data_IF_873067517360
#
_entry.id   IF_873067517360
#
_cell.length_a   1.000
_cell.length_b   1.000
_cell.length_c   1.000
_cell.angle_alpha   90.00
_cell.angle_beta   90.00
_cell.angle_gamma   90.00
#
_symmetry.space_group_name_H-M   'P 1'
#
loop_
_entity.id
_entity.type
_entity.pdbx_description
1 polymer ?
#
# COMPACT_ATOMS: atom_id res chain seq x y z
N UNK A 1 10.05 -33.41 -0.41
CA UNK A 1 10.39 -33.08 -2.01
C UNK A 1 9.52 -31.41 -2.14
N UNK A 2 8.04 -31.41 -1.54
CA UNK A 2 7.52 -30.01 -1.61
C UNK A 2 8.70 -28.89 -1.56
N UNK A 3 9.01 -29.00 -0.26
CA UNK A 3 10.14 -27.39 0.26
C UNK A 3 11.19 -26.96 -0.47
N UNK A 4 11.74 -28.47 -1.28
CA UNK A 4 12.58 -27.99 -2.10
C UNK A 4 12.30 -27.49 -3.35
N UNK A 5 11.44 -27.98 -3.71
CA UNK A 5 10.57 -27.12 -5.39
C UNK A 5 10.13 -26.07 -5.12
N UNK A 6 9.46 -25.76 -3.84
CA UNK A 6 8.92 -24.44 -3.65
C UNK A 6 10.13 -23.30 -3.93
N UNK A 7 11.23 -23.70 -3.45
CA UNK A 7 12.74 -22.81 -2.96
C UNK A 7 13.03 -22.68 -4.37
N UNK A 8 13.25 -23.68 -5.65
CA UNK A 8 13.70 -23.72 -6.35
C UNK A 8 12.57 -22.78 -7.57
N UNK A 9 11.58 -22.62 -7.13
CA UNK A 9 10.59 -21.90 -7.85
C UNK A 9 10.80 -20.39 -7.55
N UNK A 10 11.02 -20.09 -6.08
CA UNK A 10 11.16 -18.82 -5.29
C UNK A 10 12.52 -18.26 -6.30
N UNK A 11 13.69 -19.46 -6.38
CA UNK A 11 14.82 -19.03 -7.18
C UNK A 11 14.71 -18.53 -8.73
N UNK A 12 13.91 -18.79 -9.42
CA UNK A 12 13.90 -18.99 -10.66
C UNK A 12 13.04 -17.41 -10.38
N UNK A 13 12.01 -16.99 -10.11
CA UNK A 13 11.16 -15.91 -9.66
C UNK A 13 11.52 -14.75 -9.45
N UNK A 14 12.95 -14.87 -8.48
CA UNK A 14 14.09 -14.09 -8.16
C UNK A 14 15.06 -13.60 -9.10
N UNK A 15 15.44 -14.27 -10.16
CA UNK A 15 16.28 -14.44 -11.00
C UNK A 15 15.81 -13.92 -12.27
N UNK A 16 14.63 -13.81 -12.66
CA UNK A 16 13.70 -13.60 -13.57
C UNK A 16 13.25 -11.82 -13.49
N UNK A 17 12.95 -12.02 -12.22
CA UNK A 17 12.63 -10.54 -11.78
C UNK A 17 13.78 -9.73 -12.03
N UNK A 18 15.47 -10.17 -11.59
CA UNK A 18 16.54 -9.72 -11.53
C UNK A 18 16.71 -9.08 -13.27
N UNK A 19 16.43 -9.87 -13.90
CA UNK A 19 16.85 -10.13 -15.41
C UNK A 19 15.82 -8.59 -16.10
N UNK A 20 14.70 -8.91 -15.64
CA UNK A 20 13.79 -7.60 -16.36
C UNK A 20 14.27 -6.20 -15.83
N UNK A 21 15.32 -6.26 -14.52
CA UNK A 21 15.51 -4.82 -14.11
C UNK A 21 16.85 -4.36 -14.43
N UNK A 22 17.69 -5.50 -15.39
CA UNK A 22 18.80 -5.31 -16.11
C UNK A 22 18.22 -4.83 -17.29
N UNK A 23 17.22 -5.38 -18.38
CA UNK A 23 17.26 -5.55 -19.37
C UNK A 23 16.03 -4.39 -19.76
N UNK A 24 15.22 -4.29 -19.10
CA UNK A 24 14.14 -3.36 -19.20
C UNK A 24 14.55 -1.83 -18.62
N UNK A 25 13.98 -0.81 -19.30
CA UNK A 25 14.50 0.55 -18.80
C UNK A 25 13.24 0.60 -18.06
N UNK A 26 13.63 1.68 -16.96
CA UNK A 26 12.10 2.09 -16.15
C UNK A 26 11.50 3.23 -16.76
N UNK A 27 9.98 3.05 -17.30
CA UNK A 27 9.68 3.84 -17.95
C UNK A 27 8.93 5.06 -17.32
N UNK A 28 9.53 5.85 -17.51
CA UNK A 28 8.95 7.54 -16.75
C UNK A 28 7.81 7.42 -16.79
N UNK A 29 6.78 7.28 -17.30
CA UNK A 29 5.97 7.74 -17.32
C UNK A 29 4.61 6.64 -16.55
N UNK A 30 5.16 5.56 -15.80
CA UNK A 30 4.49 4.49 -15.44
C UNK A 30 4.21 4.50 -14.01
N UNK A 31 3.30 4.21 -13.21
CA UNK A 31 3.03 4.34 -11.72
C UNK A 31 2.07 2.76 -11.59
N UNK A 32 2.37 2.23 -10.28
CA UNK A 32 2.19 0.91 -9.98
C UNK A 32 1.75 1.49 -8.69
N UNK A 33 0.28 0.97 -8.48
CA UNK A 33 -0.47 0.89 -7.17
C UNK A 33 -1.17 -0.29 -7.05
N UNK A 34 -0.99 -0.64 -5.44
CA UNK A 34 -1.16 -1.61 -4.67
C UNK A 34 -1.99 -1.19 -3.32
N UNK A 35 -2.88 -1.96 -3.39
CA UNK A 35 -3.62 -2.02 -1.64
C UNK A 35 -3.54 -3.02 -0.82
N UNK A 36 -3.80 -3.67 0.45
CA UNK A 36 -3.40 -4.69 0.56
C UNK A 36 -3.03 -6.14 0.29
N UNK A 37 -2.07 -5.70 -0.57
CA UNK A 37 -1.03 -6.90 -1.67
C UNK A 37 -2.26 -7.44 -2.77
N UNK A 38 -2.62 -6.33 -3.28
CA UNK A 38 -3.81 -6.72 -4.27
C UNK A 38 -5.53 -7.30 -3.84
N UNK A 39 -5.50 -7.28 -2.36
CA UNK A 39 -7.01 -7.75 -1.65
C UNK A 39 -7.38 -6.81 -2.32
N UNK A 40 -7.83 -5.42 -2.02
CA UNK A 40 -8.80 -4.41 -2.27
C UNK A 40 -7.96 -3.34 -3.07
N UNK A 41 -9.49 -2.96 -3.70
CA UNK A 41 -9.71 -1.38 -4.39
C UNK A 41 -9.77 -0.55 -2.98
N UNK A 42 -8.71 0.26 -2.36
CA UNK A 42 -9.18 0.68 -1.01
C UNK A 42 -7.93 1.58 -0.84
N UNK A 43 -7.91 2.19 0.61
CA UNK A 43 -7.39 3.19 1.50
C UNK A 43 -6.45 4.17 0.48
N UNK A 44 -5.34 4.88 0.86
CA UNK A 44 -4.57 5.77 0.63
C UNK A 44 -4.18 5.81 -1.17
N UNK A 45 -3.89 4.88 -1.24
CA UNK A 45 -3.55 4.37 -2.53
C UNK A 45 -4.47 4.42 -3.91
N UNK A 46 -5.84 4.11 -3.79
CA UNK A 46 -6.45 4.27 -4.38
C UNK A 46 -6.82 6.44 -4.24
N UNK A 47 -7.07 6.84 -3.23
CA UNK A 47 -7.54 8.16 -2.99
C UNK A 47 -6.81 9.19 -4.10
N UNK A 48 -5.17 8.56 -4.24
CA UNK A 48 -4.39 9.29 -4.99
C UNK A 48 -4.85 8.95 -6.29
N UNK A 49 -4.76 7.86 -6.45
CA UNK A 49 -5.52 7.41 -7.92
C UNK A 49 -6.50 8.01 -8.71
N UNK A 50 -7.50 8.22 -7.77
CA UNK A 50 -8.75 9.08 -7.98
C UNK A 50 -8.47 10.45 -8.22
N UNK A 51 -7.40 11.08 -7.23
CA UNK A 51 -7.11 12.14 -7.64
C UNK A 51 -6.34 12.59 -8.97
N UNK A 52 -5.53 11.86 -9.27
CA UNK A 52 -4.36 11.95 -10.42
C UNK A 52 -5.91 11.55 -11.37
N UNK A 53 -6.33 10.88 -11.48
CA UNK A 53 -7.77 10.63 -12.56
C UNK A 53 -8.78 11.66 -12.62
N UNK A 54 -9.39 12.74 -11.30
CA UNK A 54 -10.02 13.83 -11.37
C UNK A 54 -9.47 15.17 -12.11
N UNK A 55 -7.85 15.19 -11.99
CA UNK A 55 -7.10 16.32 -12.59
C UNK A 55 -6.66 16.09 -13.95
N UNK A 56 -7.04 14.69 -14.41
CA UNK A 56 -6.39 14.13 -15.71
C UNK A 56 -5.24 13.90 -16.34
N UNK A 57 -4.66 13.42 -15.26
CA UNK A 57 -2.90 12.88 -14.93
C UNK A 57 -2.91 11.42 -15.38
N UNK A 58 -3.90 10.78 -14.98
CA UNK A 58 -3.82 9.59 -15.65
C UNK A 58 -4.21 9.11 -17.21
N UNK A 59 -4.28 9.83 -17.87
CA UNK A 59 -4.29 10.44 -19.60
C UNK A 59 -2.52 10.28 -19.48
N UNK A 60 -2.11 10.88 -19.13
CA UNK A 60 -0.37 10.61 -19.10
C UNK A 60 0.36 9.97 -18.66
N UNK A 61 -0.04 9.09 -17.55
CA UNK A 61 0.80 8.22 -16.93
C UNK A 61 -0.01 6.57 -17.53
N UNK A 62 0.76 5.55 -17.16
CA UNK A 62 0.63 4.65 -17.57
C UNK A 62 0.39 4.06 -15.92
N UNK A 63 -0.63 3.95 -15.50
CA UNK A 63 -1.42 3.54 -14.10
C UNK A 63 -1.22 1.96 -14.01
N UNK A 64 -0.85 1.27 -13.14
CA UNK A 64 -1.34 0.32 -13.12
C UNK A 64 -1.85 -0.60 -12.00
N UNK A 65 -2.72 -1.15 -11.52
CA UNK A 65 -3.69 -1.64 -9.89
C UNK A 65 -2.89 -3.32 -10.28
N UNK A 66 -2.60 -3.47 -9.45
CA UNK A 66 -2.67 -5.02 -8.73
C UNK A 66 -3.59 -5.44 -8.35
N UNK A 67 -3.44 -7.10 -8.62
CA UNK A 67 -5.29 -7.90 -8.02
C UNK A 67 -4.69 -9.00 -7.69
N UNK A 68 -5.50 -9.32 -6.67
CA UNK A 68 -5.10 -11.14 -6.24
C UNK A 68 -5.86 -11.91 -6.52
N UNK A 69 -7.13 -11.59 -6.69
CA UNK A 69 -7.91 -13.15 -6.80
C UNK A 69 -9.19 -12.26 -8.08
N UNK A 70 -10.12 -11.04 -8.43
CA UNK A 70 -10.59 -10.60 -8.55
C UNK A 70 -10.47 -8.99 -9.44
N UNK A 71 -10.75 -8.53 -10.23
CA UNK A 71 -10.17 -7.29 -11.07
C UNK A 71 -11.03 -6.68 -10.02
N UNK A 72 -10.79 -5.48 -10.28
CA UNK A 72 -11.65 -4.12 -9.40
C UNK A 72 -12.14 -3.22 -10.66
N UNK A 73 -13.77 -2.91 -10.29
CA UNK A 73 -14.32 -1.95 -11.14
C UNK A 73 -13.16 -0.57 -10.48
N UNK A 74 -12.61 -0.50 -11.49
CA UNK A 74 -12.03 1.29 -11.07
C UNK A 74 -12.09 2.06 -12.05
N UNK A 75 -12.13 3.51 -12.21
CA UNK A 75 -12.30 4.65 -12.91
C UNK A 75 -11.04 5.05 -13.79
N UNK A 76 -11.63 5.36 -14.71
CA UNK A 76 -10.30 6.04 -15.46
C UNK A 76 -9.71 5.28 -16.44
N UNK A 77 -8.22 5.31 -16.76
CA UNK A 77 -7.20 4.42 -17.86
C UNK A 77 -6.51 3.78 -17.28
N UNK A 78 -6.95 2.92 -16.33
CA UNK A 78 -5.94 1.87 -15.43
C UNK A 78 -6.09 0.73 -15.80
N UNK A 79 -4.94 -0.01 -15.67
CA UNK A 79 -4.40 -1.56 -16.73
C UNK A 79 -4.73 -2.62 -14.80
N UNK A 80 -5.09 -3.22 -15.21
CA UNK A 80 -5.23 -4.27 -14.03
C UNK A 80 -4.45 -5.88 -14.20
N UNK A 81 -3.77 -6.18 -13.21
CA UNK A 81 -2.53 -6.92 -13.48
C UNK A 81 -2.47 -8.08 -12.25
N UNK A 82 -2.59 -9.05 -12.51
CA UNK A 82 -2.99 -10.00 -11.58
C UNK A 82 -1.60 -9.64 -10.21
N UNK A 83 -1.60 -9.63 -9.12
CA UNK A 83 -0.41 -10.20 -8.37
C UNK A 83 0.42 -11.48 -8.16
N UNK A 84 1.51 -11.14 -8.32
CA UNK A 84 2.37 -12.55 -8.01
C UNK A 84 2.35 -12.94 -9.52
N UNK A 85 2.14 -12.63 -10.40
CA UNK A 85 2.42 -13.51 -12.19
C UNK A 85 3.71 -12.69 -13.15
N UNK A 86 3.65 -12.99 -13.40
CA UNK A 86 4.91 -12.44 -14.64
C UNK A 86 4.58 -11.32 -15.16
N UNK A 87 3.56 -10.59 -15.51
CA UNK A 87 3.54 -9.09 -15.67
C UNK A 87 3.36 -8.23 -14.45
N UNK A 88 3.08 -8.81 -13.21
CA UNK A 88 3.07 -8.11 -11.68
C UNK A 88 5.01 -7.28 -12.11
N UNK A 89 5.93 -8.33 -11.92
CA UNK A 89 7.57 -8.33 -11.85
C UNK A 89 7.74 -7.55 -12.94
N UNK A 90 7.51 -7.72 -14.29
CA UNK A 90 7.63 -6.71 -15.08
C UNK A 90 7.25 -5.22 -14.95
N UNK A 91 5.98 -5.15 -14.77
CA UNK A 91 5.67 -3.65 -13.66
C UNK A 91 6.05 -3.65 -12.74
N UNK A 92 6.29 -4.17 -12.14
CA UNK A 92 7.41 -3.65 -10.95
C UNK A 92 9.02 -3.46 -10.74
N UNK A 93 9.30 -4.10 -11.77
CA UNK A 93 10.64 -3.58 -12.78
C UNK A 93 10.56 -2.59 -13.58
N UNK A 94 9.76 -1.95 -13.94
CA UNK A 94 9.65 -0.98 -14.70
C UNK A 94 8.53 0.09 -14.68
N UNK A 95 8.40 0.04 -13.57
CA UNK A 95 7.58 1.64 -13.02
C UNK A 95 8.82 2.36 -12.41
N UNK A 96 8.41 3.94 -12.64
CA UNK A 96 9.11 4.89 -12.19
C UNK A 96 8.12 5.15 -10.91
N UNK A 97 6.58 4.80 -10.43
CA UNK A 97 6.18 5.06 -9.17
C UNK A 97 5.47 4.14 -8.44
N UNK A 98 6.61 3.54 -7.24
CA UNK A 98 5.30 3.04 -6.20
C UNK A 98 5.02 3.32 -5.41
N UNK A 99 3.40 3.04 -5.62
CA UNK A 99 2.24 3.51 -4.47
C UNK A 99 1.64 2.32 -3.99
N UNK A 100 2.08 2.33 -2.27
CA UNK A 100 1.69 1.23 -1.53
C UNK A 100 1.26 1.54 -0.31
N UNK A 101 0.40 0.67 0.25
CA UNK A 101 -0.11 1.11 1.64
C UNK A 101 0.61 0.00 2.41
N UNK A 102 0.78 -1.35 2.25
CA UNK A 102 1.76 -2.77 2.71
C UNK A 102 3.27 -2.65 2.34
N UNK A 103 3.75 -3.26 3.08
CA UNK A 103 5.25 -3.81 2.53
C UNK A 103 5.31 -4.70 1.73
N UNK A 104 6.14 -4.39 0.71
CA UNK A 104 6.27 -5.52 -0.41
C UNK A 104 7.25 -6.43 0.15
N UNK A 105 7.40 -7.75 -0.84
CA UNK A 105 7.97 -8.80 -0.66
C UNK A 105 9.76 -8.22 -0.77
N UNK A 106 10.71 -8.85 0.15
CA UNK A 106 11.96 -8.59 0.39
C UNK A 106 12.51 -8.61 -1.10
N UNK A 107 12.21 -9.92 -2.08
CA UNK A 107 12.93 -9.76 -3.28
C UNK A 107 12.82 -8.73 -4.63
N UNK A 108 11.84 -8.05 -4.11
CA UNK A 108 11.79 -6.54 -5.26
C UNK A 108 12.32 -5.48 -4.80
N UNK A 109 13.08 -5.67 -5.61
CA UNK A 109 14.31 -4.79 -5.50
C UNK A 109 13.56 -3.54 -6.22
N UNK A 110 13.76 -2.03 -5.48
CA UNK A 110 13.88 -0.77 -5.89
C UNK A 110 14.94 -0.29 -6.98
N UNK A 111 14.42 0.00 -7.98
CA UNK A 111 15.57 0.22 -9.28
C UNK A 111 15.78 1.56 -8.75
N UNK A 112 17.39 1.78 -9.24
CA UNK A 112 17.96 3.30 -9.52
C UNK A 112 16.99 4.48 -10.07
N UNK A 113 16.24 4.90 -9.62
CA UNK A 113 15.02 6.01 -10.85
C UNK A 113 14.29 5.43 -10.57
N UNK A 114 13.51 4.96 -9.85
CA UNK A 114 12.22 4.35 -9.24
C UNK A 114 12.32 5.04 -7.84
N UNK A 115 10.76 6.05 -7.38
CA UNK A 115 10.16 6.48 -6.34
C UNK A 115 9.18 5.75 -5.68
N UNK A 116 9.66 5.23 -4.17
CA UNK A 116 8.16 4.16 -3.48
C UNK A 116 8.08 4.89 -2.38
N UNK A 117 6.70 5.19 -2.68
CA UNK A 117 5.70 6.18 -1.99
C UNK A 117 5.16 5.06 -0.88
N UNK A 118 5.78 4.66 0.45
CA UNK A 118 4.86 3.97 1.47
C UNK A 118 3.54 4.95 1.59
N UNK A 119 2.21 4.75 2.19
CA UNK A 119 1.00 5.23 1.72
C UNK A 119 0.94 5.03 3.55
N UNK A 120 1.36 3.74 4.21
CA UNK A 120 0.65 3.14 5.31
C UNK A 120 -0.60 3.09 5.38
N UNK A 121 -1.58 2.44 6.20
CA UNK A 121 -2.83 2.49 6.16
C UNK A 121 -3.34 2.97 7.86
N UNK A 122 -2.61 3.45 8.81
CA UNK A 122 -3.11 3.51 10.27
C UNK A 122 -2.83 4.15 10.84
N UNK A 123 -3.52 5.09 12.08
CA UNK A 123 -2.64 5.56 12.99
C UNK A 123 -1.85 4.64 13.91
N UNK A 124 -0.62 4.98 14.21
CA UNK A 124 0.34 4.16 14.89
C UNK A 124 0.07 4.19 16.77
N UNK A 125 -1.24 3.86 17.14
CA UNK A 125 -1.46 3.76 18.67
C UNK A 125 -1.38 2.55 19.25
N UNK A 126 -1.10 1.69 18.57
CA UNK A 126 -0.32 0.63 19.84
C UNK A 126 1.11 0.34 19.26
N UNK A 127 2.31 -0.25 19.52
CA UNK A 127 3.36 -1.16 19.27
C UNK A 127 3.92 -1.14 18.13
N UNK A 128 4.76 -0.84 17.76
CA UNK A 128 4.47 -1.51 16.08
C UNK A 128 6.47 -1.32 15.92
N UNK A 129 6.48 -2.42 14.97
CA UNK A 129 7.67 -2.48 14.41
C UNK A 129 9.08 -2.87 15.85
N UNK A 130 9.68 -1.70 15.29
CA UNK A 130 10.85 -1.75 16.93
C UNK A 130 10.38 -1.53 18.13
N UNK A 131 9.46 -1.06 18.21
CA UNK A 131 8.61 -0.63 19.13
C UNK A 131 8.21 -2.01 20.31
N UNK A 132 7.79 -2.94 19.11
CA UNK A 132 7.53 -4.14 19.82
C UNK A 132 8.65 -5.38 20.57
N UNK A 133 7.54 -5.43 21.88
CA UNK A 133 8.45 -6.39 22.17
C UNK A 133 8.45 -8.05 22.02
N UNK A 134 7.68 -8.66 21.60
CA UNK A 134 7.37 -9.54 20.88
C UNK A 134 6.55 -9.90 19.87
N UNK A 135 6.52 -10.63 19.08
CA UNK A 135 5.71 -10.98 17.87
C UNK A 135 5.24 -12.17 18.06
N UNK A 136 3.55 -11.98 16.90
CA UNK A 136 2.31 -13.02 17.17
C UNK A 136 2.19 -13.12 15.89
N UNK A 137 2.70 -12.98 15.01
CA UNK A 137 2.20 -12.82 13.42
C UNK A 137 2.43 -14.75 12.99
N UNK A 138 1.84 -14.35 12.15
CA UNK A 138 2.05 -16.14 11.35
C UNK A 138 2.87 -16.26 10.13
N UNK A 139 4.30 -16.82 10.15
CA UNK A 139 5.52 -16.65 10.00
C UNK A 139 6.74 -15.96 10.20
N UNK A 140 6.49 -15.44 11.25
CA UNK A 140 7.64 -14.63 12.16
C UNK A 140 8.07 -15.58 13.66
N UNK A 141 9.00 -15.78 13.74
CA UNK A 141 9.22 -16.77 15.24
C UNK A 141 10.28 -16.40 15.83
N UNK A 142 10.47 -15.10 15.44
CA UNK A 142 11.66 -14.61 16.56
C UNK A 142 11.24 -13.21 16.02
N UNK A 143 11.59 -12.11 17.09
CA UNK A 143 11.12 -10.31 17.36
C UNK A 143 12.22 -10.07 16.61
N UNK A 144 13.39 -10.48 16.85
CA UNK A 144 14.87 -9.84 16.10
C UNK A 144 15.04 -9.87 14.44
N UNK A 145 14.46 -11.52 14.36
CA UNK A 145 14.26 -11.16 12.66
C UNK A 145 13.19 -10.92 12.18
N UNK A 146 12.07 -10.34 12.54
CA UNK A 146 10.98 -9.55 12.57
C UNK A 146 11.49 -7.80 12.10
N UNK A 147 12.35 -7.43 13.19
CA UNK A 147 12.74 -6.37 13.72
C UNK A 147 13.83 -6.03 12.37
N UNK A 148 14.36 -7.03 12.07
CA UNK A 148 15.81 -7.03 11.22
C UNK A 148 14.94 -6.69 9.56
N UNK A 149 14.04 -8.19 9.29
CA UNK A 149 13.33 -7.80 7.89
C UNK A 149 12.49 -6.15 7.96
N UNK A 150 11.99 -5.86 8.97
CA UNK A 150 11.26 -4.69 8.85
C UNK A 150 11.63 -3.35 8.50
N UNK A 151 13.34 -3.48 8.95
CA UNK A 151 13.56 -2.08 8.39
C UNK A 151 14.60 -2.26 7.15
N UNK A 152 14.75 -3.76 7.02
CA UNK A 152 15.29 -3.73 5.25
C UNK A 152 14.78 -3.38 4.62
N UNK A 153 13.28 -3.33 4.88
CA UNK A 153 12.11 -3.31 3.67
C UNK A 153 11.50 -1.52 4.22
N UNK A 154 11.80 -1.61 4.92
CA UNK A 154 11.52 0.54 4.98
C UNK A 154 12.34 1.20 4.57
N UNK A 155 14.22 0.64 4.67
CA UNK A 155 14.79 1.68 3.98
C UNK A 155 15.00 1.25 2.31
N UNK A 156 13.93 0.74 1.74
CA UNK A 156 13.70 1.03 0.83
C UNK A 156 13.00 1.99 0.09
N UNK A 157 11.66 2.25 1.20
CA UNK A 157 11.11 3.28 0.94
C UNK A 157 11.18 4.85 0.27
N UNK A 158 11.14 5.71 -0.30
CA UNK A 158 11.98 7.17 -0.22
C UNK A 158 10.84 8.11 0.57
N UNK A 159 9.56 8.09 0.63
CA UNK A 159 8.41 8.96 0.84
C UNK A 159 8.02 8.05 1.85
N UNK A 160 7.33 8.32 3.15
CA UNK A 160 6.28 7.83 3.73
C UNK A 160 5.14 9.35 4.38
N UNK A 161 4.10 8.29 3.93
CA UNK A 161 3.28 9.94 4.20
C UNK A 161 2.42 9.59 5.75
N UNK A 162 2.27 10.10 6.29
CA UNK A 162 2.26 10.91 7.76
C UNK A 162 0.81 11.77 8.13
N UNK A 163 0.02 11.16 9.16
CA UNK A 163 -1.47 11.62 9.33
C UNK A 163 -1.16 12.96 9.95
N UNK A 164 -0.29 12.81 10.80
CA UNK A 164 -0.18 13.92 11.63
C UNK A 164 1.58 13.90 12.28
N UNK A 165 1.97 15.06 13.07
CA UNK A 165 2.84 15.52 14.32
C UNK A 165 3.30 13.96 15.29
N UNK A 166 2.51 13.00 15.56
CA UNK A 166 2.64 12.30 16.65
C UNK A 166 3.04 10.60 15.56
N UNK A 167 1.99 10.51 14.54
CA UNK A 167 2.66 9.87 13.66
C UNK A 167 3.49 9.82 12.94
N UNK A 168 4.14 10.89 12.50
CA UNK A 168 5.65 10.95 12.28
C UNK A 168 6.53 10.99 13.03
N UNK A 169 6.44 11.51 14.46
CA UNK A 169 7.24 10.55 15.40
C UNK A 169 7.40 9.26 15.79
N UNK A 170 6.36 8.19 16.15
CA UNK A 170 5.75 7.47 15.94
C UNK A 170 7.06 6.45 14.99
N UNK A 171 6.31 7.16 13.65
CA UNK A 171 7.15 6.35 12.53
C UNK A 171 8.54 6.20 12.58
N UNK A 172 9.25 7.59 12.72
CA UNK A 172 10.70 7.59 12.57
C UNK A 172 11.08 7.03 13.56
N UNK A 173 11.03 6.49 15.02
CA UNK A 173 11.46 5.86 15.86
C UNK A 173 11.13 4.21 15.73
N UNK A 174 9.42 4.06 15.29
CA UNK A 174 9.46 2.78 15.55
C UNK A 174 9.70 2.05 14.30
N UNK A 175 9.92 2.65 13.12
CA UNK A 175 10.43 2.26 11.51
C UNK A 175 11.81 2.34 11.69
N UNK A 176 12.07 3.28 11.76
CA UNK A 176 13.83 4.06 12.09
C UNK A 176 13.66 4.71 10.49
N UNK A 177 12.58 5.21 10.24
CA UNK A 177 12.69 6.02 8.86
C UNK A 177 13.04 7.69 9.10
N UNK A 178 14.24 7.63 8.14
CA UNK A 178 15.31 9.18 8.37
C UNK A 178 15.07 9.94 6.80
N UNK A 179 14.48 9.11 5.63
CA UNK A 179 13.49 9.95 4.76
C UNK A 179 13.00 10.88 4.44
N UNK A 180 11.90 11.04 3.81
CA UNK A 180 11.12 12.17 3.58
C UNK A 180 9.87 12.18 4.04
N UNK A 181 9.74 12.31 4.89
CA UNK A 181 8.09 12.60 5.67
C UNK A 181 7.33 13.44 5.32
N UNK A 182 6.46 12.47 4.34
CA UNK A 182 4.77 13.47 3.69
C UNK A 182 3.61 13.66 4.62
N UNK A 183 4.08 15.36 5.79
CA UNK A 183 2.75 15.18 6.33
C UNK A 183 2.01 15.78 6.39
N UNK A 184 1.08 15.36 5.32
CA UNK A 184 -0.19 16.27 5.09
C UNK A 184 -1.48 15.48 5.22
N UNK A 185 -1.41 14.60 5.92
CA UNK A 185 -2.75 13.58 6.41
C UNK A 185 -2.99 12.41 5.00
N UNK A 186 -4.09 11.55 5.80
CA UNK A 186 -3.98 10.35 4.20
C UNK A 186 -4.60 10.68 3.63
N UNK A 187 -5.13 10.79 2.04
CA UNK A 187 -5.36 11.12 1.46
C UNK A 187 -7.44 10.60 1.35
N UNK A 188 -7.14 9.33 1.53
CA UNK A 188 -8.30 8.81 1.83
C UNK A 188 -9.65 9.31 3.24
N UNK A 189 -9.06 10.34 3.86
CA UNK A 189 -9.50 10.82 4.71
C UNK A 189 -10.11 12.79 4.44
N UNK A 190 -10.08 12.81 3.30
CA UNK A 190 -10.32 13.77 2.27
C UNK A 190 -11.43 14.44 1.98
N UNK A 191 -12.22 13.10 1.43
CA UNK A 191 -13.83 12.66 1.34
C UNK A 191 -14.26 13.33 3.00
N UNK A 192 -13.95 13.05 4.05
CA UNK A 192 -14.89 13.83 5.43
C UNK A 192 -14.64 15.09 5.45
N UNK A 193 -14.27 15.58 4.51
CA UNK A 193 -14.03 17.05 4.41
C UNK A 193 -14.97 17.72 3.68
N UNK A 194 -15.05 16.95 2.26
CA UNK A 194 -15.63 16.95 1.22
C UNK A 194 -17.48 17.11 1.34
N UNK A 195 -17.50 15.87 1.83
CA UNK A 195 -18.34 15.10 2.27
C UNK A 195 -19.02 15.57 3.26
N UNK A 196 -18.72 16.27 4.23
CA UNK A 196 -19.30 16.92 5.41
C UNK A 196 -19.90 18.09 4.96
N UNK A 197 -20.93 17.93 4.53
CA UNK A 197 -22.45 18.94 3.77
C UNK A 197 -23.70 18.35 4.29
N UNK A 198 -24.73 19.21 4.92
CA UNK A 198 -25.92 18.61 4.98
C UNK A 198 -26.46 17.52 4.09
N UNK A 199 -26.49 17.83 2.48
CA UNK A 199 -27.02 17.07 1.68
C UNK A 199 -25.48 15.91 1.50
N UNK A 200 -24.63 16.21 1.20
CA UNK A 200 -23.56 14.75 1.60
C UNK A 200 -23.98 13.86 2.82
N UNK A 201 -23.99 14.28 3.50
CA UNK A 201 -24.28 13.35 4.63
C UNK A 201 -26.09 12.57 4.63
N UNK A 202 -26.92 13.26 4.41
CA UNK A 202 -27.98 12.97 4.04
C UNK A 202 -28.18 11.49 2.85
N UNK A 203 -27.79 11.98 1.56
CA UNK A 203 -26.84 11.14 0.55
C UNK A 203 -26.62 9.79 1.49
N UNK A 204 -25.41 9.69 1.72
CA UNK A 204 -24.79 8.45 2.57
C UNK A 204 -25.61 8.22 3.43
N UNK A 205 -26.74 8.45 4.33
CA UNK A 205 -27.45 7.98 4.88
C UNK A 205 -28.63 7.25 4.45
N UNK A 206 -29.15 7.93 2.91
CA UNK A 206 -30.15 7.20 2.09
C UNK A 206 -29.32 5.81 1.75
N UNK A 207 -27.97 5.90 1.00
CA UNK A 207 -27.30 4.56 0.28
C UNK A 207 -27.29 3.65 1.17
N UNK A 208 -27.27 3.91 2.55
CA UNK A 208 -26.77 3.52 3.79
C UNK A 208 -28.12 2.38 3.97
N UNK A 209 -29.65 3.04 3.74
CA UNK A 209 -30.63 2.93 4.54
C UNK A 209 -30.64 3.10 5.90
N UNK A 210 -30.07 4.41 6.57
CA UNK A 210 -29.55 5.02 7.97
C UNK A 210 -30.96 5.92 7.72
N UNK A 211 -31.61 6.09 9.11
CA UNK A 211 -32.47 6.96 9.29
C UNK A 211 -32.12 8.26 9.29
N UNK A 212 -32.71 9.33 8.16
CA UNK A 212 -32.10 10.85 8.17
C UNK A 212 -31.87 11.57 9.01
N UNK A 213 -32.90 11.54 10.20
CA UNK A 213 -33.43 12.49 11.33
C UNK A 213 -32.43 11.88 12.83
N UNK A 214 -31.63 11.04 12.49
CA UNK A 214 -31.28 10.22 13.93
C UNK A 214 -29.53 10.69 13.47
N UNK A 215 -29.00 10.73 14.84
CA UNK A 215 -27.47 10.96 14.75
C UNK A 215 -27.08 9.38 15.04
N UNK A 216 -26.07 8.65 14.28
CA UNK A 216 -25.67 7.70 13.94
C UNK A 216 -24.52 7.38 14.39
N UNK A 217 -23.61 6.16 15.44
CA UNK A 217 -23.44 5.62 16.09
C UNK A 217 -22.32 4.75 15.57
N UNK A 218 -21.10 4.29 14.98
CA UNK A 218 -20.85 3.40 14.52
C UNK A 218 -19.94 2.64 15.47
N UNK A 219 -19.80 1.42 16.09
CA UNK A 219 -19.07 0.64 16.90
C UNK A 219 -18.64 -0.29 15.74
N UNK A 220 -17.20 -0.09 15.69
CA UNK A 220 -16.22 -0.98 14.81
C UNK A 220 -14.56 -0.66 15.59
N UNK A 221 -14.86 -2.24 16.41
CA UNK A 221 -13.87 -2.47 17.06
C UNK A 221 -12.89 -3.55 16.16
N UNK A 222 -11.61 -3.73 16.66
CA UNK A 222 -10.60 -4.25 15.94
C UNK A 222 -10.65 -5.34 16.14
N UNK A 223 -10.64 -6.56 15.36
CA UNK A 223 -10.75 -8.01 14.82
C UNK A 223 -9.47 -8.61 15.96
N UNK A 224 -9.53 -9.37 16.41
CA UNK A 224 -8.25 -10.53 16.85
C UNK A 224 -8.40 -11.88 16.39
N UNK A 225 -7.37 -12.37 16.32
CA UNK A 225 -6.60 -13.66 15.97
C UNK A 225 -7.21 -15.13 16.53
N UNK A 226 -7.71 -14.82 17.92
CA UNK A 226 -7.94 -15.27 19.03
C UNK A 226 -9.30 -15.55 19.39
N UNK A 227 -9.88 -15.08 18.63
CA UNK A 227 -11.58 -15.61 19.08
C UNK A 227 -12.33 -16.59 17.84
#
# INVERSE_FOLDING_TARGET
MRKGIYHLVKQIVVLFYYLMCNLCPVKQNRIVFDSSLGKSYSGNPKHIYEYLMANGYDLNWDCIWFYENEKYNIPGMSRQVRYGRLRYLYYMATAKVWVFDTRQPEFLLRRKGTYYIQTWHGTPLKKLALDMEDVFMVGESDIDSYKEHFTKNVHTWDFLISQNPFSSETFRRAFDFHKEMLEYGYPRNDILFWENTTEGIRSFKRKLGLPEDKKIILYAPTWRDDE
#
